data_IF_611549106623
#
_entry.id   IF_611549106623
#
_cell.length_a   1.000
_cell.length_b   1.000
_cell.length_c   1.000
_cell.angle_alpha   90.00
_cell.angle_beta   90.00
_cell.angle_gamma   90.00
#
_symmetry.space_group_name_H-M   'P 1'
#
loop_
_entity.id
_entity.type
_entity.pdbx_description
1 polymer ?
#
# COMPACT_ATOMS: atom_id res chain seq x y z
N UNK A 1 7.75 11.12 23.25
CA UNK A 1 7.34 9.87 24.08
C UNK A 1 8.38 8.74 23.46
N UNK A 2 8.45 7.48 23.93
CA UNK A 2 9.36 6.73 23.93
C UNK A 2 8.39 5.58 22.83
N UNK A 3 8.61 5.46 21.44
CA UNK A 3 7.66 4.82 20.76
C UNK A 3 8.31 3.45 20.28
N UNK A 4 8.09 2.33 20.63
CA UNK A 4 8.61 1.04 20.05
C UNK A 4 7.61 0.26 19.03
N UNK A 5 7.97 0.25 17.63
CA UNK A 5 7.70 -0.97 16.27
C UNK A 5 8.33 -2.16 16.60
N UNK A 6 7.13 -3.35 16.30
CA UNK A 6 7.26 -4.56 16.73
C UNK A 6 6.81 -5.21 15.15
N UNK A 7 7.88 -5.94 14.29
CA UNK A 7 7.52 -6.39 12.94
C UNK A 7 8.21 -7.84 12.96
N UNK A 8 8.21 -9.32 12.95
CA UNK A 8 7.71 -10.61 12.78
C UNK A 8 8.14 -10.81 11.18
N UNK A 9 7.90 -9.83 10.39
CA UNK A 9 8.57 -10.29 8.87
C UNK A 9 9.82 -10.38 8.62
N UNK A 10 9.72 -11.73 8.07
CA UNK A 10 11.38 -12.36 7.47
C UNK A 10 12.79 -11.64 7.03
N UNK A 11 11.97 -10.26 6.39
CA UNK A 11 12.86 -9.60 5.34
C UNK A 11 13.71 -8.84 6.41
N UNK A 12 14.94 -8.53 6.08
CA UNK A 12 15.64 -7.59 6.68
C UNK A 12 15.73 -6.03 5.72
N UNK A 13 15.23 -5.62 6.93
CA UNK A 13 15.12 -4.21 6.60
C UNK A 13 14.86 -2.93 7.24
N UNK A 14 15.45 -1.74 6.92
CA UNK A 14 15.55 -0.84 8.13
C UNK A 14 15.52 0.58 7.26
N UNK A 15 15.91 1.60 7.14
CA UNK A 15 15.30 3.23 6.79
C UNK A 15 16.26 3.43 5.27
N UNK A 16 17.72 3.06 5.01
CA UNK A 16 18.36 2.78 4.59
C UNK A 16 17.57 1.91 2.93
N UNK A 17 16.56 1.18 3.38
CA UNK A 17 15.92 0.19 2.01
C UNK A 17 14.70 0.95 1.42
N UNK A 18 14.71 2.09 1.93
CA UNK A 18 13.65 2.82 2.09
C UNK A 18 13.22 2.94 0.30
N UNK A 19 13.82 2.90 -0.65
CA UNK A 19 14.21 2.74 -1.96
C UNK A 19 14.43 1.72 -2.85
N UNK A 20 14.56 0.77 -2.09
CA UNK A 20 15.20 -0.40 -2.71
C UNK A 20 14.13 -0.98 -2.79
N UNK A 21 14.22 -1.87 -4.13
CA UNK A 21 13.15 -3.43 -4.69
C UNK A 21 13.07 -4.05 -3.50
N UNK A 22 13.97 -4.32 -2.84
CA UNK A 22 13.99 -5.66 -1.30
C UNK A 22 12.57 -5.25 -0.59
N UNK A 23 12.11 -3.98 -0.28
CA UNK A 23 10.95 -4.19 0.43
C UNK A 23 9.73 -3.69 -0.21
N UNK A 24 8.13 -3.94 0.21
CA UNK A 24 7.00 -3.68 -0.34
C UNK A 24 6.36 -2.82 0.87
N UNK A 25 5.09 -1.96 0.07
CA UNK A 25 4.28 -1.04 1.00
C UNK A 25 3.86 -1.53 2.56
N UNK A 26 3.97 -2.57 2.40
CA UNK A 26 3.92 -2.93 4.46
C UNK A 26 5.19 -2.14 5.01
N UNK A 27 6.44 -2.53 4.55
CA UNK A 27 7.81 -2.22 5.05
C UNK A 27 7.83 -0.59 5.03
N UNK A 28 7.54 -0.80 4.02
CA UNK A 28 7.63 1.52 3.48
C UNK A 28 7.13 2.43 4.42
N UNK A 29 5.66 1.90 4.55
CA UNK A 29 4.93 2.27 5.53
C UNK A 29 5.72 2.61 6.96
N UNK A 30 5.66 1.30 7.34
CA UNK A 30 6.59 1.45 8.35
C UNK A 30 7.47 2.31 8.73
N UNK A 31 8.72 2.07 7.90
CA UNK A 31 9.58 3.00 7.80
C UNK A 31 9.63 4.29 7.24
N UNK A 32 8.40 4.92 7.47
CA UNK A 32 8.18 6.48 7.20
C UNK A 32 7.26 6.81 8.25
N UNK A 33 6.91 5.62 9.18
CA UNK A 33 6.17 6.37 9.78
C UNK A 33 6.90 6.50 11.34
N UNK A 34 8.00 5.47 11.38
CA UNK A 34 9.22 5.65 12.15
C UNK A 34 9.68 7.10 12.15
N UNK A 35 9.85 6.74 10.62
CA UNK A 35 11.36 8.19 10.79
C UNK A 35 10.26 9.75 11.02
N UNK A 36 9.21 9.70 10.64
CA UNK A 36 7.82 10.79 10.63
C UNK A 36 7.97 11.32 11.83
N UNK A 37 7.70 9.36 13.23
CA UNK A 37 7.61 10.18 14.33
C UNK A 37 8.71 10.41 15.43
N UNK A 38 9.76 10.11 14.61
CA UNK A 38 11.17 10.61 15.11
C UNK A 38 11.12 12.31 14.74
N UNK A 39 10.80 12.59 13.54
CA UNK A 39 11.15 13.90 13.35
C UNK A 39 10.24 15.18 13.91
N UNK A 40 8.94 14.50 14.57
CA UNK A 40 8.20 15.26 15.33
C UNK A 40 9.00 14.81 16.92
N UNK A 41 9.98 14.86 17.35
CA UNK A 41 10.66 14.94 18.22
C UNK A 41 10.39 13.66 19.31
N UNK A 42 10.10 12.34 18.81
CA UNK A 42 9.83 11.03 19.45
C UNK A 42 10.89 10.44 19.78
N UNK A 43 11.23 9.62 20.70
CA UNK A 43 12.28 8.51 20.44
C UNK A 43 11.60 7.56 19.82
N UNK A 44 12.31 7.01 18.69
CA UNK A 44 11.75 5.86 18.38
C UNK A 44 12.78 4.67 17.91
N UNK A 45 12.23 3.17 18.49
CA UNK A 45 12.88 2.04 18.65
C UNK A 45 12.14 1.37 17.33
N UNK A 46 12.71 0.53 16.28
CA UNK A 46 11.83 -0.59 15.57
C UNK A 46 12.51 -2.11 16.03
N UNK A 47 11.93 -2.75 16.20
CA UNK A 47 12.51 -4.28 16.62
C UNK A 47 11.98 -5.46 15.67
N UNK A 48 12.45 -5.64 14.67
CA UNK A 48 12.81 -6.19 13.40
C UNK A 48 13.60 -7.77 13.33
N UNK A 49 13.63 -8.26 12.16
CA UNK A 49 14.49 -9.05 11.45
C UNK A 49 15.91 -8.58 11.21
N UNK A 50 16.20 -7.40 11.69
CA UNK A 50 17.07 -6.96 11.12
C UNK A 50 18.91 -7.37 11.11
N UNK A 51 19.48 -7.50 10.52
CA UNK A 51 20.85 -8.02 10.70
C UNK A 51 21.99 -7.50 11.65
N UNK A 52 21.55 -6.31 12.06
CA UNK A 52 22.27 -5.39 12.94
C UNK A 52 21.95 -4.45 13.49
N UNK A 53 22.09 -4.12 14.86
CA UNK A 53 21.91 -2.77 15.51
C UNK A 53 22.69 -1.50 14.99
N UNK A 54 21.57 -0.59 14.46
CA UNK A 54 22.08 0.54 13.72
C UNK A 54 20.77 1.83 14.44
N UNK A 55 21.42 2.96 14.21
CA UNK A 55 20.85 4.33 14.46
C UNK A 55 20.70 5.10 13.33
N UNK A 56 19.92 5.24 12.22
CA UNK A 56 19.65 5.79 11.27
C UNK A 56 18.38 6.69 11.36
N UNK A 57 18.53 7.58 10.80
CA UNK A 57 17.70 9.41 10.72
C UNK A 57 17.37 9.54 12.27
N UNK A 58 18.26 9.01 13.31
CA UNK A 58 17.57 8.95 14.77
C UNK A 58 16.34 7.87 15.35
N UNK A 59 16.29 7.08 14.50
CA UNK A 59 15.52 5.82 14.31
C UNK A 59 16.43 5.07 14.89
N UNK A 60 16.01 3.83 15.95
CA UNK A 60 16.96 2.92 16.04
C UNK A 60 16.34 1.48 15.64
N UNK A 61 17.12 0.69 14.77
CA UNK A 61 16.56 -0.39 14.84
C UNK A 61 17.63 -1.33 15.16
N UNK A 62 16.48 -2.33 15.70
CA UNK A 62 17.24 -3.77 16.62
C UNK A 62 16.27 -4.99 16.10
N UNK A 63 17.31 -5.89 15.97
CA UNK A 63 16.63 -7.20 16.10
C UNK A 63 15.39 -7.42 16.91
N UNK A 64 14.68 -7.90 16.52
CA UNK A 64 13.49 -8.83 17.36
C UNK A 64 13.78 -9.49 18.64
N UNK A 65 14.96 -10.49 18.17
CA UNK A 65 15.10 -11.38 19.58
C UNK A 65 16.28 -10.13 20.22
N UNK A 66 16.82 -9.18 20.31
CA UNK A 66 17.28 -8.39 21.16
C UNK A 66 16.46 -7.09 21.95
N UNK A 67 15.12 -7.41 21.86
CA UNK A 67 13.94 -6.56 22.34
C UNK A 67 14.49 -6.26 23.87
N UNK A 68 14.33 -5.39 24.20
CA UNK A 68 14.81 -5.69 25.82
C UNK A 68 13.51 -5.37 26.76
N UNK A 69 13.41 -6.85 27.27
CA UNK A 69 12.40 -7.00 28.39
C UNK A 69 11.65 -6.70 29.19
N UNK A 70 12.89 -5.43 29.66
CA UNK A 70 12.74 -4.32 30.66
C UNK A 70 12.40 -3.33 30.48
N UNK A 71 12.28 -2.49 29.09
CA UNK A 71 12.29 -1.22 28.57
C UNK A 71 10.86 -0.85 28.70
N UNK A 72 10.27 -0.12 29.17
CA UNK A 72 8.97 0.95 28.94
C UNK A 72 8.45 1.42 28.03
N UNK A 73 8.13 1.52 27.23
CA UNK A 73 7.40 2.40 26.58
C UNK A 73 6.07 3.14 26.72
N UNK A 74 5.77 4.27 25.80
CA UNK A 74 4.68 4.65 25.68
C UNK A 74 4.05 4.73 25.22
N UNK A 75 4.11 3.94 23.47
CA UNK A 75 3.25 3.28 22.43
C UNK A 75 4.49 2.21 22.31
N UNK A 76 3.54 0.54 22.02
CA UNK A 76 4.06 -0.33 21.46
C UNK A 76 3.34 0.04 20.39
N UNK A 77 3.93 -0.34 18.86
CA UNK A 77 2.99 -0.39 17.47
C UNK A 77 3.57 -1.93 17.29
N UNK A 78 2.18 -3.35 16.74
CA UNK A 78 2.67 -4.21 16.39
C UNK A 78 2.22 -3.99 14.90
N UNK A 79 3.22 -4.78 14.01
CA UNK A 79 2.92 -4.73 12.73
C UNK A 79 2.57 -6.42 12.54
N UNK A 80 1.25 -6.45 11.97
CA UNK A 80 0.69 -7.90 11.59
C UNK A 80 0.91 -9.06 12.88
N UNK A 81 1.10 -8.90 13.91
CA UNK A 81 1.68 -10.10 14.75
C UNK A 81 1.10 -9.47 16.33
N UNK A 82 0.07 -9.32 16.96
CA UNK A 82 -0.32 -8.99 18.34
C UNK A 82 0.73 -9.76 19.45
N UNK A 83 1.01 -11.09 18.99
CA UNK A 83 1.73 -12.21 20.12
C UNK A 83 3.20 -11.03 20.12
N UNK A 84 3.63 -10.36 19.52
CA UNK A 84 4.75 -9.60 20.00
C UNK A 84 4.71 -8.57 21.26
N UNK A 85 3.30 -8.36 21.54
CA UNK A 85 3.40 -7.67 22.59
C UNK A 85 3.75 -8.16 23.52
N UNK A 86 4.22 -9.57 24.01
CA UNK A 86 4.74 -9.78 24.77
C UNK A 86 6.07 -10.11 25.28
N UNK A 87 6.64 -9.19 24.25
CA UNK A 87 8.57 -8.61 23.97
C UNK A 87 8.61 -7.42 25.00
N UNK A 88 7.60 -6.91 25.46
CA UNK A 88 7.49 -5.10 25.47
C UNK A 88 6.48 -4.74 26.83
N UNK A 89 7.05 -3.92 27.72
CA UNK A 89 6.09 -3.24 28.00
C UNK A 89 5.85 -1.59 27.77
N UNK A 90 4.43 -1.53 27.90
CA UNK A 90 3.91 -0.64 27.58
C UNK A 90 2.48 0.13 27.86
N UNK A 91 2.48 1.59 28.18
CA UNK A 91 1.20 1.63 28.41
C UNK A 91 -0.12 2.08 27.38
N UNK A 92 0.67 2.06 25.81
CA UNK A 92 -0.69 2.06 25.03
C UNK A 92 -0.26 0.75 23.92
N UNK A 93 -0.80 -0.03 23.52
CA UNK A 93 -0.66 -1.15 22.49
C UNK A 93 -1.71 -0.59 21.52
N UNK A 94 -0.76 -0.37 19.85
CA UNK A 94 -1.37 -0.47 18.88
C UNK A 94 -1.15 -1.26 17.85
N UNK A 95 -2.20 -2.18 17.33
CA UNK A 95 -1.92 -3.64 16.22
C UNK A 95 -2.30 -2.96 15.01
N UNK A 96 -1.76 -2.76 13.63
CA UNK A 96 -1.57 -2.16 12.77
C UNK A 96 -1.55 -4.00 11.93
N UNK A 97 -2.64 -4.15 10.93
CA UNK A 97 -3.19 -5.33 10.34
C UNK A 97 -2.69 -4.54 8.75
N UNK A 98 -2.31 -5.22 7.60
CA UNK A 98 -2.03 -5.28 5.95
C UNK A 98 -3.32 -5.79 5.52
N UNK A 99 -4.34 -6.73 6.19
CA UNK A 99 -5.00 -7.45 5.74
C UNK A 99 -5.98 -7.78 6.46
N UNK A 100 -7.45 -7.62 5.83
CA UNK A 100 -8.34 -8.19 6.54
C UNK A 100 -8.21 -9.17 8.12
N UNK A 101 -8.90 -9.12 8.61
CA UNK A 101 -9.04 -10.08 9.86
C UNK A 101 -9.71 -10.35 10.35
N UNK A 102 -10.07 -11.95 10.87
CA UNK A 102 -11.34 -12.37 10.93
C UNK A 102 -11.05 -13.21 11.96
N UNK A 103 -12.07 -13.55 12.84
CA UNK A 103 -11.86 -14.17 14.39
C UNK A 103 -10.97 -15.62 14.18
N UNK A 104 -11.54 -16.37 13.04
CA UNK A 104 -11.45 -17.15 12.94
C UNK A 104 -9.58 -17.50 11.87
N UNK A 105 -9.48 -16.39 11.72
CA UNK A 105 -7.34 -16.04 11.25
C UNK A 105 -7.02 -15.67 12.55
N UNK A 106 -7.09 -15.61 13.67
CA UNK A 106 -6.81 -14.68 14.60
C UNK A 106 -6.74 -16.09 15.01
N UNK A 107 -7.47 -17.27 15.94
CA UNK A 107 -7.62 -18.15 16.19
C UNK A 107 -6.45 -19.46 15.50
N UNK A 108 -6.61 -19.44 14.36
CA UNK A 108 -5.41 -20.24 13.51
C UNK A 108 -3.89 -19.97 13.37
N UNK A 109 -3.98 -18.22 13.62
CA UNK A 109 -2.75 -17.78 14.01
C UNK A 109 -2.47 -17.49 15.64
N UNK A 110 -3.06 -17.78 15.98
CA UNK A 110 -2.71 -17.90 17.50
C UNK A 110 -2.62 -17.04 18.19
N UNK A 111 -3.14 -15.83 17.17
CA UNK A 111 -3.09 -14.30 18.19
C UNK A 111 -4.45 -14.02 19.12
N UNK A 112 -5.47 -14.66 19.15
CA UNK A 112 -6.79 -14.55 19.83
C UNK A 112 -6.70 -14.26 21.48
N UNK A 113 -5.89 -14.99 21.79
CA UNK A 113 -5.26 -15.12 23.33
C UNK A 113 -4.14 -13.87 23.90
N UNK A 114 -3.27 -13.46 22.67
CA UNK A 114 -2.68 -12.41 22.99
C UNK A 114 -3.79 -10.98 22.95
N UNK A 115 -4.79 -11.07 21.63
CA UNK A 115 -5.51 -9.87 21.72
C UNK A 115 -6.41 -9.41 22.69
N UNK A 116 -7.01 -10.95 23.29
CA UNK A 116 -7.50 -10.80 24.85
C UNK A 116 -6.60 -9.65 26.04
N UNK A 117 -5.18 -10.48 26.01
CA UNK A 117 -4.00 -10.20 27.26
C UNK A 117 -4.07 -8.67 26.90
N UNK A 118 -3.65 -8.41 25.79
CA UNK A 118 -2.98 -7.31 26.09
C UNK A 118 -4.03 -6.12 25.21
N UNK A 119 -5.10 -6.45 24.88
CA UNK A 119 -6.09 -5.53 24.36
C UNK A 119 -5.47 -4.06 23.63
N UNK A 120 -5.36 -4.55 22.19
CA UNK A 120 -4.62 -3.33 21.39
C UNK A 120 -5.95 -2.27 21.29
N UNK A 121 -5.49 -1.56 20.85
CA UNK A 121 -5.99 -0.64 19.79
C UNK A 121 -5.90 -0.89 18.56
N UNK A 122 -6.93 -0.87 17.56
CA UNK A 122 -6.87 -1.50 16.26
C UNK A 122 -7.00 -0.13 15.14
N UNK A 123 -5.42 -0.36 14.43
CA UNK A 123 -5.12 0.79 13.78
C UNK A 123 -5.67 0.35 12.19
N UNK A 124 -6.75 1.60 11.62
CA UNK A 124 -7.85 1.04 10.55
C UNK A 124 -7.28 2.31 9.62
N UNK A 125 -6.97 1.14 8.41
CA UNK A 125 -6.72 1.79 7.06
C UNK A 125 -7.76 2.81 6.27
N UNK A 126 -8.48 2.72 6.50
CA UNK A 126 -9.96 3.19 6.19
C UNK A 126 -10.95 2.79 6.20
N UNK A 127 -12.02 3.27 5.66
CA UNK A 127 -13.10 2.89 5.87
C UNK A 127 -13.81 1.59 5.18
N UNK A 128 -13.57 1.12 4.30
CA UNK A 128 -13.63 -0.38 4.06
C UNK A 128 -12.84 -1.22 4.57
N UNK A 129 -11.62 -1.23 5.51
CA UNK A 129 -11.10 -1.96 6.21
C UNK A 129 -11.63 -2.00 7.41
N UNK A 130 -12.53 -0.74 8.11
CA UNK A 130 -13.54 -0.55 9.32
C UNK A 130 -14.57 -1.40 8.70
N UNK A 131 -14.93 -1.21 7.86
CA UNK A 131 -16.34 -2.12 7.61
C UNK A 131 -16.69 -3.46 7.54
N UNK A 132 -14.95 -3.94 6.90
CA UNK A 132 -14.94 -5.76 6.64
C UNK A 132 -14.17 -5.75 7.64
N UNK A 133 -14.12 -5.18 9.05
CA UNK A 133 -13.32 -6.35 10.06
C UNK A 133 -14.37 -6.23 11.13
N UNK A 134 -14.39 -7.45 11.69
CA UNK A 134 -15.03 -8.19 12.54
C UNK A 134 -15.25 -7.45 13.85
N UNK A 135 -16.54 -7.01 14.35
CA UNK A 135 -16.45 -5.54 15.21
C UNK A 135 -15.96 -6.62 16.91
N UNK A 136 -16.15 -8.06 16.74
CA UNK A 136 -15.16 -8.28 18.11
C UNK A 136 -14.04 -8.41 17.91
N UNK A 137 -13.08 -7.59 17.15
CA UNK A 137 -11.41 -7.55 16.89
C UNK A 137 -11.37 -6.08 16.89
N UNK A 138 -12.41 -5.14 17.52
CA UNK A 138 -12.45 -3.71 17.83
C UNK A 138 -12.97 -3.50 18.92
N UNK A 139 -12.73 -4.30 19.50
CA UNK A 139 -14.21 -4.08 21.26
C UNK A 139 -12.75 -3.30 22.41
N UNK A 140 -11.58 -3.12 21.64
CA UNK A 140 -10.51 -2.68 22.63
C UNK A 140 -10.73 -1.03 22.35
N UNK A 141 -11.26 -0.69 20.86
CA UNK A 141 -10.79 0.74 20.12
C UNK A 141 -9.95 0.30 18.85
N UNK A 142 -10.59 1.66 18.22
CA UNK A 142 -9.95 1.83 16.72
C UNK A 142 -9.30 2.97 16.82
N UNK A 143 -8.32 3.13 16.00
CA UNK A 143 -7.41 4.28 15.87
C UNK A 143 -7.46 4.33 14.26
N UNK A 144 -7.88 5.65 13.44
CA UNK A 144 -7.96 5.68 12.08
C UNK A 144 -6.32 6.10 11.84
N UNK A 145 -5.82 5.22 10.77
CA UNK A 145 -4.40 5.56 10.45
C UNK A 145 -4.43 5.12 8.91
N UNK A 146 -4.72 6.38 8.02
CA UNK A 146 -4.66 6.44 6.97
C UNK A 146 -3.25 6.85 5.79
N UNK A 147 -2.62 6.31 5.61
CA UNK A 147 -1.25 5.92 4.98
C UNK A 147 -1.09 7.18 3.91
N UNK A 148 -0.33 8.07 3.90
CA UNK A 148 0.42 9.12 2.96
C UNK A 148 0.97 8.27 1.75
N UNK A 149 1.57 9.39 0.79
CA UNK A 149 2.09 8.94 -0.18
C UNK A 149 3.37 9.29 0.30
N UNK A 150 4.39 9.66 -0.80
CA UNK A 150 5.85 9.75 -0.55
C UNK A 150 6.19 11.46 -0.62
N UNK A 151 6.73 12.25 -0.51
CA UNK A 151 6.78 12.96 -0.29
C UNK A 151 7.72 13.64 -1.85
N UNK A 152 8.56 12.50 -2.91
CA UNK A 152 8.63 13.03 -4.11
C UNK A 152 7.40 13.30 -5.01
N UNK A 153 6.45 12.67 -4.44
CA UNK A 153 4.76 12.69 -5.16
C UNK A 153 4.57 14.12 -5.13
N UNK A 154 4.70 14.49 -3.88
CA UNK A 154 4.08 16.29 -3.34
C UNK A 154 4.78 16.93 -4.00
N UNK A 155 5.79 16.51 -4.22
CA UNK A 155 6.85 17.87 -4.38
C UNK A 155 7.21 17.89 -6.29
N UNK A 156 7.00 16.48 -6.72
CA UNK A 156 6.58 16.95 -8.19
C UNK A 156 6.13 17.89 -8.96
N UNK A 157 6.92 18.77 -9.85
CA UNK A 157 6.20 19.53 -10.46
C UNK A 157 5.09 18.99 -12.05
N UNK A 158 3.95 18.72 -11.54
CA UNK A 158 3.27 18.17 -12.43
C UNK A 158 2.68 19.39 -13.72
N UNK A 159 3.32 20.48 -13.54
CA UNK A 159 2.80 21.30 -14.90
C UNK A 159 3.82 21.02 -16.38
N UNK A 160 4.95 20.24 -15.98
CA UNK A 160 5.71 20.71 -16.94
C UNK A 160 6.09 19.11 -17.37
N UNK A 161 4.91 18.00 -16.99
CA UNK A 161 5.22 16.60 -17.56
C UNK A 161 4.50 16.59 -19.23
N UNK A 162 5.62 15.41 -19.87
CA UNK A 162 4.80 15.62 -21.32
C UNK A 162 3.75 13.80 -20.90
N UNK A 163 2.32 13.78 -20.75
CA UNK A 163 1.90 12.88 -21.19
C UNK A 163 1.96 12.41 -22.39
N UNK A 164 1.55 10.81 -22.77
CA UNK A 164 1.73 10.25 -23.26
C UNK A 164 0.04 9.50 -23.87
N UNK A 165 -0.53 10.58 -24.35
CA UNK A 165 -2.20 10.34 -24.35
C UNK A 165 -2.29 8.69 -25.01
N UNK A 166 -1.94 7.90 -25.07
CA UNK A 166 -1.78 6.53 -25.75
C UNK A 166 -0.81 5.61 -24.17
N UNK A 167 -0.55 5.95 -23.70
CA UNK A 167 -0.21 5.13 -22.26
C UNK A 167 -0.89 4.96 -21.30
N UNK A 168 -1.52 3.77 -20.91
CA UNK A 168 -2.28 3.49 -19.75
C UNK A 168 -0.84 2.51 -18.91
N UNK A 169 -1.17 2.80 -17.38
CA UNK A 169 -0.31 2.33 -16.69
C UNK A 169 -0.88 1.22 -15.56
N UNK A 170 -0.39 0.23 -14.80
CA UNK A 170 -0.89 -0.77 -14.38
C UNK A 170 0.22 -0.67 -12.93
N UNK A 171 0.43 -0.07 -11.96
CA UNK A 171 1.64 0.03 -10.94
C UNK A 171 1.01 -1.57 -9.64
N UNK A 172 -0.01 -1.89 -9.84
CA UNK A 172 -0.27 -2.54 -8.35
C UNK A 172 0.58 -4.56 -8.56
N UNK A 173 0.28 -4.98 -7.61
CA UNK A 173 1.07 -6.47 -7.62
C UNK A 173 -0.09 -7.16 -8.85
N UNK A 174 0.66 -7.93 -9.37
CA UNK A 174 0.15 -9.02 -10.52
C UNK A 174 -1.30 -10.08 -9.53
N UNK A 175 -1.36 -9.97 -8.57
CA UNK A 175 -2.49 -10.79 -7.53
C UNK A 175 -3.47 -9.74 -7.55
N UNK A 176 -3.54 -9.01 -7.73
CA UNK A 176 -4.22 -7.32 -7.64
C UNK A 176 -4.81 -7.56 -8.67
N UNK A 177 -5.73 -8.33 -9.49
CA UNK A 177 -6.75 -8.35 -10.47
C UNK A 177 -5.77 -8.43 -11.84
N UNK A 178 -4.47 -8.12 -11.82
CA UNK A 178 -4.18 -8.23 -13.28
C UNK A 178 -4.23 -9.65 -14.90
N UNK A 179 -4.73 -10.12 -14.04
CA UNK A 179 -5.36 -10.96 -15.39
C UNK A 179 -6.79 -10.62 -15.90
N UNK A 180 -7.81 -10.05 -15.21
CA UNK A 180 -8.90 -9.39 -15.44
C UNK A 180 -8.34 -8.13 -16.54
N UNK A 181 -7.31 -6.86 -15.84
CA UNK A 181 -6.78 -6.14 -17.00
C UNK A 181 -6.60 -6.55 -18.15
N UNK A 182 -5.82 -7.95 -17.92
CA UNK A 182 -5.37 -8.20 -19.47
C UNK A 182 -6.24 -8.66 -20.19
N UNK A 183 -7.48 -9.40 -19.73
CA UNK A 183 -8.45 -9.90 -20.59
C UNK A 183 -9.44 -9.02 -20.70
N UNK A 184 -9.35 -7.82 -20.41
CA UNK A 184 -10.51 -6.30 -20.94
C UNK A 184 -9.44 -5.71 -21.59
N UNK A 185 -8.67 -5.70 -21.26
CA UNK A 185 -7.15 -5.12 -22.69
C UNK A 185 -7.37 -5.39 -24.04
N UNK A 186 -7.04 -6.81 -24.22
CA UNK A 186 -7.27 -7.54 -25.17
C UNK A 186 -8.60 -7.36 -26.19
N UNK A 187 -9.57 -7.68 -25.27
CA UNK A 187 -11.23 -8.31 -26.16
C UNK A 187 -11.80 -7.06 -26.58
N UNK A 188 -11.24 -5.92 -25.40
CA UNK A 188 -12.51 -4.53 -25.28
C UNK A 188 -11.80 -3.51 -25.71
N UNK A 189 -10.54 -3.21 -25.24
CA UNK A 189 -9.79 -1.84 -25.58
C UNK A 189 -9.11 -1.31 -26.63
N UNK A 190 -8.06 -2.54 -26.99
CA UNK A 190 -6.71 -2.73 -28.00
C UNK A 190 -7.91 -3.01 -29.24
N UNK A 191 -8.50 -3.68 -29.86
CA UNK A 191 -9.12 -4.18 -30.88
C UNK A 191 -10.23 -2.75 -30.92
N UNK A 192 -10.74 -1.89 -30.16
CA UNK A 192 -11.54 -0.61 -30.72
C UNK A 192 -10.52 0.51 -30.70
N UNK A 193 -9.18 0.25 -30.20
CA UNK A 193 -8.12 1.87 -29.83
C UNK A 193 -7.01 1.50 -30.02
N UNK A 194 -6.50 0.60 -31.16
CA UNK A 194 -5.03 -0.29 -31.64
C UNK A 194 -3.73 0.55 -31.03
N UNK A 195 -3.81 1.90 -31.48
CA UNK A 195 -3.03 2.95 -30.97
C UNK A 195 -2.46 2.81 -29.17
N UNK A 196 -3.29 2.56 -28.22
CA UNK A 196 -3.41 2.71 -26.75
C UNK A 196 -2.26 1.46 -26.65
N UNK A 197 -1.57 1.53 -25.10
CA UNK A 197 -0.27 0.71 -24.72
C UNK A 197 -0.66 0.82 -23.34
N UNK A 198 -0.33 -0.43 -22.77
CA UNK A 198 -0.37 -0.47 -21.26
C UNK A 198 0.56 -1.25 -20.81
N UNK A 199 1.26 -0.50 -20.13
CA UNK A 199 2.63 -0.73 -19.15
C UNK A 199 2.40 -1.53 -17.82
N UNK A 200 2.58 -2.23 -17.59
CA UNK A 200 2.18 -3.32 -16.71
C UNK A 200 3.32 -3.67 -15.91
N UNK A 201 3.21 -3.97 -14.52
CA UNK A 201 4.15 -4.97 -13.52
C UNK A 201 4.65 -6.51 -14.19
N UNK A 202 6.13 -6.21 -14.02
CA UNK A 202 6.68 -7.60 -15.32
C UNK A 202 5.79 -9.21 -15.33
N UNK A 203 5.30 -9.58 -16.07
CA UNK A 203 4.75 -10.53 -16.43
C UNK A 203 5.84 -11.46 -17.46
N UNK A 204 5.85 -12.88 -16.80
CA UNK A 204 6.64 -13.60 -17.52
C UNK A 204 5.93 -14.63 -18.71
N UNK A 205 5.68 -13.28 -19.95
CA UNK A 205 4.55 -13.51 -21.01
C UNK A 205 5.11 -12.43 -22.07
N UNK A 206 5.40 -12.48 -22.99
CA UNK A 206 5.61 -11.71 -24.28
C UNK A 206 4.22 -11.42 -24.83
N UNK A 207 3.50 -10.31 -24.63
CA UNK A 207 2.09 -9.57 -24.76
C UNK A 207 2.43 -8.64 -25.50
N UNK A 208 3.34 -7.91 -26.21
CA UNK A 208 3.67 -7.00 -27.31
C UNK A 208 2.88 -6.96 -28.58
N UNK A 209 2.34 -8.24 -28.88
CA UNK A 209 1.52 -8.26 -30.05
C UNK A 209 0.26 -7.27 -29.80
N UNK A 210 -0.24 -7.16 -28.45
CA UNK A 210 -1.29 -6.70 -27.76
C UNK A 210 -1.07 -5.18 -27.25
N UNK A 211 0.19 -4.40 -27.61
CA UNK A 211 0.63 -3.87 -27.30
C UNK A 211 0.63 -3.39 -25.29
N UNK A 212 1.08 -4.44 -24.68
CA UNK A 212 1.10 -4.79 -23.24
C UNK A 212 2.80 -4.42 -23.32
N UNK A 213 3.31 -3.74 -22.28
CA UNK A 213 4.81 -3.58 -22.44
C UNK A 213 4.64 -4.17 -20.61
N UNK A 214 6.25 -4.76 -20.17
CA UNK A 214 6.24 -5.01 -18.96
C UNK A 214 7.37 -3.64 -18.56
N UNK A 215 6.88 -2.82 -17.59
CA UNK A 215 7.48 -1.94 -16.80
C UNK A 215 8.69 -2.37 -16.41
N UNK A 216 9.55 -1.38 -16.61
CA UNK A 216 11.17 -1.40 -16.11
C UNK A 216 10.85 -1.68 -14.52
N UNK A 217 11.31 -2.34 -13.42
CA UNK A 217 11.60 -2.26 -11.83
C UNK A 217 12.36 -0.83 -11.94
N UNK A 218 12.37 -0.12 -11.67
CA UNK A 218 13.59 0.86 -10.75
C UNK A 218 13.02 1.56 -9.32
N UNK A 219 13.50 2.38 -9.67
CA UNK A 219 13.81 3.58 -7.88
C UNK A 219 12.48 3.97 -7.83
N UNK A 220 11.89 4.58 -6.77
CA UNK A 220 10.70 5.13 -6.81
C UNK A 220 10.17 6.47 -7.46
N UNK A 221 11.04 6.89 -8.18
CA UNK A 221 11.45 8.51 -9.10
C UNK A 221 11.21 8.06 -10.44
N UNK A 222 11.61 6.69 -10.96
CA UNK A 222 11.46 5.85 -12.01
C UNK A 222 9.83 5.67 -12.35
N UNK A 223 9.29 5.02 -11.01
CA UNK A 223 7.63 4.94 -11.02
C UNK A 223 6.53 6.08 -11.10
N UNK A 224 7.26 7.38 -10.16
CA UNK A 224 6.83 8.51 -10.44
C UNK A 224 6.45 8.65 -11.72
N UNK A 225 7.92 8.71 -12.62
CA UNK A 225 8.06 9.38 -14.06
C UNK A 225 6.92 8.53 -15.31
N UNK A 226 7.00 6.99 -14.62
CA UNK A 226 6.11 6.53 -15.55
C UNK A 226 4.82 6.56 -15.33
N UNK A 227 4.13 7.06 -13.82
CA UNK A 227 2.87 7.29 -13.60
C UNK A 227 2.30 8.60 -14.22
N UNK A 228 3.16 9.84 -14.19
CA UNK A 228 2.99 11.39 -14.29
C UNK A 228 3.26 10.95 -15.74
N UNK A 229 3.78 10.29 -16.62
CA UNK A 229 3.76 10.01 -18.20
C UNK A 229 2.63 9.73 -19.15
N UNK A 230 1.54 9.18 -17.64
CA UNK A 230 0.57 8.31 -18.40
C UNK A 230 -0.86 9.16 -18.14
N UNK A 231 -1.48 8.87 -19.17
CA UNK A 231 -2.93 9.32 -19.27
C UNK A 231 -3.33 8.67 -18.54
N UNK A 232 -3.16 7.39 -18.33
CA UNK A 232 -4.98 6.82 -17.29
C UNK A 232 -3.92 6.07 -16.20
N UNK A 233 -4.15 5.33 -15.23
CA UNK A 233 -3.88 4.54 -14.24
C UNK A 233 -5.17 3.58 -13.75
N UNK A 234 -4.66 2.05 -14.54
CA UNK A 234 -5.86 1.32 -14.38
C UNK A 234 -5.71 0.55 -13.56
N UNK A 235 -6.49 0.20 -12.48
CA UNK A 235 -6.65 -0.39 -11.46
C UNK A 235 -7.89 -0.94 -11.28
N UNK A 236 -8.00 -2.42 -11.34
CA UNK A 236 -9.22 -3.00 -11.71
C UNK A 236 -9.90 -3.00 -10.23
N UNK A 237 -8.86 -3.25 -9.07
CA UNK A 237 -9.03 -3.51 -7.53
C UNK A 237 -9.32 -4.81 -7.42
N UNK A 238 -9.30 -5.34 -5.79
CA UNK A 238 -9.22 -6.08 -5.17
C UNK A 238 -8.91 -6.58 -3.84
N UNK A 239 -10.05 -7.71 -3.58
CA UNK A 239 -10.63 -7.36 -1.82
C UNK A 239 -9.70 -7.18 -0.87
N UNK A 240 -8.72 -8.02 -1.11
CA UNK A 240 -7.75 -7.26 -0.04
C UNK A 240 -6.90 -6.08 0.27
N UNK A 241 -7.04 -5.14 -1.31
CA UNK A 241 -6.86 -3.72 -1.10
C UNK A 241 -7.35 -2.90 0.08
N UNK A 242 -6.86 -2.85 1.22
CA UNK A 242 -7.00 -2.18 2.67
C UNK A 242 -6.84 -0.37 2.07
N UNK A 243 -5.98 -0.11 1.18
CA UNK A 243 -5.99 1.27 1.27
C UNK A 243 -5.31 1.71 -0.43
N UNK A 244 -4.27 1.19 -0.99
CA UNK A 244 -4.73 0.92 -2.15
C UNK A 244 -3.14 2.35 -2.42
N UNK A 245 -2.04 2.34 -2.20
CA UNK A 245 -0.82 3.16 -2.47
C UNK A 245 -1.22 4.10 -3.91
N UNK A 246 -0.87 2.65 -4.60
CA UNK A 246 -1.03 3.21 -6.10
C UNK A 246 -2.51 3.93 -6.63
N UNK A 247 -3.10 4.19 -6.31
CA UNK A 247 -4.09 5.07 -6.41
C UNK A 247 -4.02 6.04 -5.70
N UNK A 248 -3.30 6.36 -4.39
CA UNK A 248 -3.14 7.76 -4.23
C UNK A 248 -1.68 8.16 -4.90
N UNK A 249 -0.91 7.63 -4.87
CA UNK A 249 -0.22 8.34 -6.22
C UNK A 249 -0.13 8.53 -7.37
N UNK A 250 -1.02 7.78 -8.03
CA UNK A 250 -2.04 8.64 -9.19
C UNK A 250 -2.61 9.80 -9.05
N UNK A 251 -3.40 10.02 -8.00
CA UNK A 251 -4.22 10.58 -7.59
C UNK A 251 -3.47 11.93 -7.43
N UNK A 252 -2.30 11.99 -6.35
CA UNK A 252 -1.40 12.97 -6.48
C UNK A 252 -0.66 13.54 -7.47
N UNK A 253 -0.47 12.50 -8.49
CA UNK A 253 -0.07 13.12 -9.67
C UNK A 253 -1.37 13.51 -10.95
N UNK A 254 -2.16 13.89 -10.27
CA UNK A 254 -3.69 14.10 -11.17
C UNK A 254 -3.68 13.03 -11.92
N UNK A 255 -3.38 11.64 -12.20
CA UNK A 255 -3.01 10.95 -13.50
C UNK A 255 -4.82 10.01 -13.34
N UNK A 256 -5.81 10.23 -13.76
CA UNK A 256 -7.17 9.66 -13.68
C UNK A 256 -6.87 8.27 -13.14
N UNK A 257 -7.79 7.53 -12.92
CA UNK A 257 -7.91 6.13 -12.14
C UNK A 257 -9.00 5.70 -12.90
N UNK A 258 -9.23 4.24 -13.63
CA UNK A 258 -10.32 3.46 -13.95
C UNK A 258 -9.79 1.77 -13.15
N UNK A 259 -11.27 1.99 -12.44
CA UNK A 259 -11.40 0.91 -11.40
C UNK A 259 -12.93 -0.23 -11.51
N UNK A 260 -13.03 -1.19 -11.18
CA UNK A 260 -14.19 -1.82 -10.90
C UNK A 260 -14.64 -1.14 -9.17
N UNK A 261 -13.87 -0.41 -8.18
CA UNK A 261 -14.37 0.24 -6.94
C UNK A 261 -14.39 -1.08 -6.14
N UNK A 262 -13.33 -2.42 -6.02
CA UNK A 262 -13.22 -3.51 -5.49
C UNK A 262 -12.53 -3.22 -4.34
N UNK A 263 -12.22 -3.43 -3.25
CA UNK A 263 -11.53 -2.88 -1.83
C UNK A 263 -11.81 -1.77 -1.60
N UNK A 264 -10.68 -0.94 -1.45
CA UNK A 264 -10.68 0.55 -0.84
C UNK A 264 -10.74 1.42 -2.00
N UNK A 265 -10.72 1.24 -3.24
CA UNK A 265 -10.57 1.88 -4.23
C UNK A 265 -12.11 2.69 -4.75
N UNK A 266 -13.13 2.00 -4.23
CA UNK A 266 -14.22 2.83 -3.91
C UNK A 266 -14.24 4.11 -3.03
N UNK A 267 -13.45 3.98 -1.95
CA UNK A 267 -13.19 5.08 -1.19
C UNK A 267 -12.17 6.44 -1.74
N UNK A 268 -11.40 6.06 -2.19
CA UNK A 268 -9.91 6.31 -3.14
C UNK A 268 -10.36 7.18 -4.37
N UNK A 269 -11.19 7.07 -5.15
CA UNK A 269 -11.79 7.31 -6.43
C UNK A 269 -13.15 8.36 -6.45
N UNK A 270 -13.17 9.81 -6.33
CA UNK A 270 -14.15 10.60 -6.79
C UNK A 270 -14.42 10.23 -8.03
N UNK A 271 -15.36 9.56 -7.74
CA UNK A 271 -16.33 9.09 -9.55
C UNK A 271 -16.67 10.12 -10.00
N UNK A 272 -16.52 10.28 -11.16
CA UNK A 272 -16.56 11.29 -12.47
C UNK A 272 -15.57 12.67 -11.98
N UNK A 273 -14.34 12.31 -11.38
CA UNK A 273 -14.28 13.67 -10.80
C UNK A 273 -12.15 13.47 -10.66
N UNK A 274 -11.62 12.28 -10.50
CA UNK A 274 -10.35 11.21 -9.93
C UNK A 274 -10.49 10.53 -11.08
N UNK A 275 -11.48 10.01 -11.54
CA UNK A 275 -11.76 8.49 -12.64
C UNK A 275 -12.89 8.23 -12.53
N UNK A 276 -13.27 6.83 -12.52
CA UNK A 276 -14.23 6.23 -13.01
C UNK A 276 -14.02 4.63 -12.59
N UNK A 277 -14.87 4.54 -11.86
CA UNK A 277 -15.79 3.28 -11.25
C UNK A 277 -16.62 2.25 -11.98
N UNK A 278 -16.19 1.53 -12.64
CA UNK A 278 -17.19 0.69 -13.86
C UNK A 278 -17.70 -0.69 -12.90
N UNK A 279 -18.98 -0.81 -13.26
CA UNK A 279 -19.72 -1.90 -12.64
C UNK A 279 -19.41 -3.18 -13.45
N UNK A 280 -18.90 -3.19 -14.57
CA UNK A 280 -18.34 -4.71 -15.23
C UNK A 280 -17.58 -4.16 -16.34
N UNK A 281 -17.42 -5.23 -17.13
CA UNK A 281 -15.63 -5.68 -17.52
C UNK A 281 -15.72 -3.86 -18.93
N UNK A 282 -17.14 -4.26 -19.27
CA UNK A 282 -17.30 -3.35 -20.96
C UNK A 282 -17.45 -2.13 -20.25
N UNK A 283 -18.52 -1.31 -19.53
CA UNK A 283 -17.75 -0.06 -18.51
C UNK A 283 -16.93 0.51 -18.56
N UNK A 284 -15.72 -0.45 -17.75
CA UNK A 284 -14.76 -0.41 -17.47
C UNK A 284 -13.45 -0.02 -19.07
N UNK A 285 -13.79 -1.04 -20.22
CA UNK A 285 -13.33 -0.57 -21.30
C UNK A 285 -14.10 0.98 -21.86
N UNK A 286 -15.14 1.26 -21.80
CA UNK A 286 -15.84 2.13 -22.29
C UNK A 286 -14.83 3.36 -21.93
N UNK A 287 -14.80 3.69 -20.16
CA UNK A 287 -14.74 4.53 -19.15
C UNK A 287 -12.80 4.69 -19.98
N UNK A 288 -12.46 3.52 -19.96
CA UNK A 288 -10.64 3.52 -20.44
C UNK A 288 -10.55 4.14 -21.77
N UNK A 289 -11.54 4.04 -22.96
CA UNK A 289 -11.56 4.41 -23.86
C UNK A 289 -12.22 6.29 -24.40
N UNK A 290 -13.03 6.21 -23.42
CA UNK A 290 -13.48 7.94 -23.37
C UNK A 290 -12.37 8.75 -22.91
N UNK A 291 -12.03 8.44 -21.56
CA UNK A 291 -10.98 9.18 -20.84
C UNK A 291 -9.25 9.66 -21.86
N UNK A 292 -9.20 8.19 -22.60
CA UNK A 292 -7.94 8.33 -23.81
C UNK A 292 -8.28 8.97 -24.85
N UNK A 293 -9.41 9.42 -25.31
CA UNK A 293 -10.27 10.12 -26.51
C UNK A 293 -10.26 11.44 -25.93
N UNK A 294 -10.83 11.76 -25.02
CA UNK A 294 -10.98 13.39 -24.39
C UNK A 294 -9.82 14.20 -23.70
N UNK A 295 -9.79 15.03 -23.76
CA UNK A 295 -8.82 16.16 -23.40
C UNK A 295 -9.06 16.34 -21.75
#
# INVERSE_FOLDING_TARGET
MKICFLDSNPIDYNTNDLHSNKIRGAETALINLANNLHQLGHSVSVFNNTSSNIKINGVEWNNLKATPVNQFFDIAVSNNDIRLFDLVNSSKKIAISHSIQSVEKFIRKKQLLAYLKHRPMIGLLGKYHDKNRNFFLKMFGVLPLEWGVDDIYIQSDINNKKIDNNKCIFTSMKDRNLDFLLNVWIKNIITKRSSSKLYVTPVNRNLEKFNIYNRNFGTKENLLVDIASSRLCLIPGHKAELFCIAAEEARELCVPIVSMGIGSLSERIDNGKTGFIASNEKQFAEYTIELMDND
#
